data_IF_085254709432
#
_entry.id   IF_085254709432
#
_cell.length_a   1.000
_cell.length_b   1.000
_cell.length_c   1.000
_cell.angle_alpha   90.00
_cell.angle_beta   90.00
_cell.angle_gamma   90.00
#
_symmetry.space_group_name_H-M   'P 1'
#
loop_
_entity.id
_entity.type
_entity.pdbx_description
1 polymer ?
#
# COMPACT_ATOMS: atom_id res chain seq x y z
N UNK A 1 11.69 16.48 1.28
CA UNK A 1 11.75 15.82 0.41
C UNK A 1 11.40 16.65 -0.60
N UNK A 2 11.62 17.40 -1.27
CA UNK A 2 11.50 18.67 -2.88
C UNK A 2 10.33 17.85 -3.38
N UNK A 3 9.02 18.33 -3.49
CA UNK A 3 7.73 17.57 -4.12
C UNK A 3 8.57 19.23 -5.53
N UNK A 4 8.96 18.19 -6.67
CA UNK A 4 9.28 18.56 -8.15
C UNK A 4 7.97 19.32 -8.44
N UNK A 5 7.57 20.54 -8.47
CA UNK A 5 6.04 20.99 -9.09
C UNK A 5 6.01 21.00 -10.72
N UNK A 6 5.31 19.56 -11.20
CA UNK A 6 5.62 19.36 -12.50
C UNK A 6 4.28 20.35 -13.18
N UNK A 7 4.59 20.86 -14.27
CA UNK A 7 3.81 21.44 -15.18
C UNK A 7 2.38 20.57 -15.85
N UNK A 8 0.91 21.46 -15.93
CA UNK A 8 0.34 20.51 -16.17
C UNK A 8 0.60 19.56 -17.59
N UNK A 9 1.28 20.49 -18.36
CA UNK A 9 1.74 19.23 -19.84
C UNK A 9 2.32 17.59 -19.20
N UNK A 10 3.37 17.83 -18.13
CA UNK A 10 4.34 17.11 -17.90
C UNK A 10 3.26 16.19 -17.07
N UNK A 11 2.66 16.95 -16.13
CA UNK A 11 1.32 15.45 -15.09
C UNK A 11 0.59 14.89 -16.03
N UNK A 12 0.11 15.63 -17.28
CA UNK A 12 -0.79 14.65 -18.20
C UNK A 12 -0.21 13.75 -18.99
N UNK A 13 1.77 14.04 -18.89
CA UNK A 13 2.41 13.13 -19.80
C UNK A 13 2.25 11.81 -18.93
N UNK A 14 2.76 12.22 -17.73
CA UNK A 14 2.87 11.36 -16.81
C UNK A 14 1.77 10.05 -16.37
N UNK A 15 0.63 11.12 -16.25
CA UNK A 15 -0.43 10.17 -16.04
C UNK A 15 -1.05 9.00 -17.20
N UNK A 16 -0.52 9.64 -18.24
CA UNK A 16 -0.64 8.87 -19.73
C UNK A 16 -0.03 7.72 -19.56
N UNK A 17 1.34 7.84 -19.15
CA UNK A 17 2.51 7.11 -19.13
C UNK A 17 2.03 5.72 -17.90
N UNK A 18 1.59 6.06 -16.89
CA UNK A 18 1.00 5.61 -15.76
C UNK A 18 -0.20 4.78 -16.46
N UNK A 19 -1.39 5.04 -16.68
CA UNK A 19 -2.51 4.80 -17.62
C UNK A 19 -2.11 3.70 -18.25
N UNK A 20 -1.12 3.55 -19.57
CA UNK A 20 -0.69 2.58 -20.52
C UNK A 20 0.37 1.61 -19.58
N UNK A 21 0.80 1.98 -18.31
CA UNK A 21 1.49 1.01 -17.67
C UNK A 21 1.03 -0.04 -17.31
N UNK A 22 -0.56 0.36 -16.85
CA UNK A 22 -1.63 -0.58 -16.20
C UNK A 22 -2.01 -1.05 -17.28
N UNK A 23 -2.49 -0.50 -18.19
CA UNK A 23 -3.16 -1.32 -19.45
C UNK A 23 -2.45 -2.47 -19.88
N UNK A 24 -1.12 -2.22 -19.80
CA UNK A 24 -0.52 -3.64 -20.51
C UNK A 24 0.58 -5.03 -19.17
N UNK A 25 -0.29 -4.23 -17.64
CA UNK A 25 -0.49 -4.99 -16.70
C UNK A 25 -1.84 -5.79 -16.56
N UNK A 26 -2.95 -5.30 -17.19
CA UNK A 26 -3.58 -6.01 -17.13
C UNK A 26 -3.60 -7.03 -17.95
N UNK A 27 -3.24 -6.66 -19.38
CA UNK A 27 -3.10 -7.70 -20.66
C UNK A 27 -2.27 -8.92 -20.39
N UNK A 28 -1.68 -8.67 -19.15
CA UNK A 28 -0.98 -9.98 -18.41
C UNK A 28 0.78 -9.62 -18.90
N UNK A 29 1.14 -8.65 -19.66
CA UNK A 29 2.49 -8.17 -19.99
C UNK A 29 3.61 -8.12 -18.78
N UNK A 30 4.59 -8.57 -18.93
CA UNK A 30 5.73 -9.12 -18.33
C UNK A 30 6.30 -7.15 -18.12
N UNK A 31 6.04 -6.53 -17.18
CA UNK A 31 6.91 -4.86 -17.03
C UNK A 31 7.75 -5.38 -16.37
N UNK A 32 8.95 -4.65 -16.49
CA UNK A 32 10.05 -4.82 -15.84
C UNK A 32 9.82 -3.86 -14.12
N UNK A 33 10.98 -4.13 -13.35
CA UNK A 33 10.33 -3.90 -11.84
C UNK A 33 10.40 -2.20 -11.88
N UNK A 34 10.68 -1.49 -12.56
CA UNK A 34 10.84 0.08 -12.42
C UNK A 34 9.30 0.19 -13.21
N UNK A 35 8.65 -0.26 -14.09
CA UNK A 35 7.27 -0.17 -15.08
C UNK A 35 6.73 -0.42 -13.56
N UNK A 36 6.54 -1.75 -13.58
CA UNK A 36 5.64 -2.00 -12.11
C UNK A 36 5.37 -1.08 -10.90
N UNK A 37 6.76 -0.47 -10.19
CA UNK A 37 6.52 0.06 -9.48
C UNK A 37 5.60 1.59 -9.98
N UNK A 38 6.29 2.15 -11.03
CA UNK A 38 5.59 3.40 -11.94
C UNK A 38 4.12 3.33 -11.81
N UNK A 39 3.62 1.91 -12.54
CA UNK A 39 2.13 1.73 -12.81
C UNK A 39 1.48 1.94 -11.30
N UNK A 40 1.86 1.29 -10.01
CA UNK A 40 1.35 0.80 -8.58
C UNK A 40 1.35 1.71 -7.88
N UNK A 41 2.89 2.98 -8.01
CA UNK A 41 3.00 3.86 -7.15
C UNK A 41 1.73 4.96 -6.53
N UNK A 42 1.28 4.97 -7.10
CA UNK A 42 -0.04 6.00 -6.84
C UNK A 42 -1.24 5.01 -6.07
N UNK A 43 -1.75 4.12 -6.12
CA UNK A 43 -2.33 3.03 -5.79
C UNK A 43 -1.95 2.43 -4.09
N UNK A 44 -0.80 2.29 -4.44
CA UNK A 44 -0.35 2.20 -2.72
C UNK A 44 -0.06 2.75 -1.97
N UNK A 45 -0.08 3.73 -2.27
CA UNK A 45 0.36 5.40 -1.77
C UNK A 45 -1.23 5.63 -0.93
N UNK A 46 -2.72 5.51 -1.65
CA UNK A 46 -3.64 5.34 -0.74
C UNK A 46 -3.93 4.28 0.26
N UNK A 47 -3.45 3.02 -0.29
CA UNK A 47 -3.73 1.88 0.33
C UNK A 47 -3.48 1.67 1.64
N UNK A 48 -1.36 1.99 1.23
CA UNK A 48 -0.87 1.44 2.51
C UNK A 48 -1.19 3.17 3.64
N UNK A 49 -1.66 3.94 3.31
CA UNK A 49 -2.41 5.47 4.20
C UNK A 49 -3.69 4.76 4.56
N UNK A 50 -4.41 4.49 4.10
CA UNK A 50 -5.72 3.65 5.03
C UNK A 50 -5.64 2.85 5.92
N UNK A 51 -4.61 1.69 5.02
CA UNK A 51 -4.59 1.01 6.09
C UNK A 51 -3.42 1.11 7.46
N UNK A 52 -2.51 2.20 7.60
CA UNK A 52 -2.11 3.10 8.91
C UNK A 52 -3.32 3.33 9.02
N UNK A 53 -3.94 4.24 9.16
CA UNK A 53 -5.09 5.09 9.53
C UNK A 53 -5.99 3.87 10.18
N UNK A 54 -6.36 2.32 9.45
CA UNK A 54 -6.91 1.58 10.58
C UNK A 54 -6.52 1.22 11.84
N UNK A 55 -4.89 0.57 11.52
CA UNK A 55 -3.97 0.30 12.15
C UNK A 55 -3.95 1.28 13.41
N UNK A 56 -3.95 2.65 13.44
CA UNK A 56 -4.19 3.75 14.23
C UNK A 56 -4.93 3.62 15.16
N UNK A 57 -6.59 3.21 14.07
CA UNK A 57 -7.99 3.04 14.77
C UNK A 57 -8.16 1.81 15.96
N UNK A 58 -7.37 0.40 15.54
CA UNK A 58 -7.16 -0.20 16.54
C UNK A 58 -6.20 -0.26 17.54
N UNK A 59 -5.32 1.29 17.66
CA UNK A 59 -4.11 1.53 18.37
C UNK A 59 -3.23 0.66 18.36
N UNK A 60 -2.80 -0.11 17.26
CA UNK A 60 -1.65 -1.06 16.94
C UNK A 60 -0.24 -0.56 16.97
N UNK A 61 0.66 -0.37 17.25
CA UNK A 61 1.99 -0.10 16.66
C UNK A 61 2.33 -0.71 15.88
N UNK A 62 3.08 0.32 14.99
CA UNK A 62 3.46 -0.17 13.66
C UNK A 62 4.63 -1.28 14.14
N UNK A 63 5.36 -1.43 14.93
CA UNK A 63 5.95 -2.71 15.28
C UNK A 63 5.58 -3.94 15.50
N UNK A 64 4.32 -3.98 16.09
CA UNK A 64 3.21 -5.07 16.47
C UNK A 64 2.74 -5.47 15.29
N UNK A 65 2.36 -4.48 14.52
CA UNK A 65 1.90 -4.70 13.01
C UNK A 65 3.14 -5.66 12.21
N UNK A 66 4.27 -4.94 12.24
CA UNK A 66 4.83 -5.69 11.31
C UNK A 66 5.63 -6.93 11.72
N UNK A 67 5.66 -7.44 13.23
CA UNK A 67 5.47 -8.51 13.95
C UNK A 67 4.75 -9.32 13.42
N UNK A 68 3.37 -9.09 13.23
CA UNK A 68 2.16 -10.18 13.45
C UNK A 68 2.16 -10.06 11.35
N UNK A 69 2.89 -9.48 10.92
CA UNK A 69 2.64 -9.46 9.10
C UNK A 69 4.05 -10.56 9.11
N UNK A 70 5.27 -10.69 9.67
CA UNK A 70 6.24 -11.21 9.77
C UNK A 70 7.67 -10.00 8.84
N UNK A 71 7.09 -9.05 8.62
CA UNK A 71 8.13 -8.28 7.98
C UNK A 71 8.74 -7.08 8.81
N UNK A 72 9.91 -6.78 8.42
CA UNK A 72 10.78 -5.07 9.15
C UNK A 72 9.85 -4.36 9.19
N UNK A 73 9.86 -3.36 10.12
CA UNK A 73 9.10 -2.61 10.69
C UNK A 73 9.27 -1.45 9.32
N UNK A 74 10.84 -1.55 8.98
CA UNK A 74 11.09 -0.21 7.86
C UNK A 74 10.40 -0.73 6.87
N UNK A 75 10.16 -1.00 6.47
CA UNK A 75 9.34 -2.04 5.00
C UNK A 75 8.11 -1.58 5.54
N UNK A 76 7.51 -1.74 6.39
CA UNK A 76 5.90 -1.65 6.49
C UNK A 76 5.87 0.23 6.59
N UNK A 77 6.95 0.50 7.37
CA UNK A 77 6.56 2.04 7.30
C UNK A 77 6.78 2.47 6.03
N UNK A 78 7.95 2.12 5.09
CA UNK A 78 7.47 2.50 3.79
C UNK A 78 6.46 2.27 2.64
N UNK A 79 5.92 1.41 3.01
CA UNK A 79 4.37 0.59 2.26
C UNK A 79 3.22 1.89 2.86
N UNK A 80 3.51 1.90 4.55
CA UNK A 80 2.39 3.12 4.93
C UNK A 80 2.25 4.50 4.14
N UNK A 81 3.90 4.54 3.62
CA UNK A 81 4.12 6.13 3.46
C UNK A 81 3.91 6.04 1.85
N UNK A 82 3.78 4.90 1.18
CA UNK A 82 3.34 4.96 -0.25
C UNK A 82 4.75 4.71 -0.49
N UNK A 83 5.93 4.38 -1.05
CA UNK A 83 7.06 4.61 -1.14
C UNK A 83 7.21 2.44 -1.54
N UNK A 84 7.65 3.01 -2.86
CA UNK A 84 8.05 1.62 -3.38
C UNK A 84 8.79 0.51 -2.70
N UNK A 85 8.03 -0.58 -2.04
CA UNK A 85 8.64 -1.62 -1.58
C UNK A 85 8.30 -2.67 -2.83
N UNK A 86 9.23 -4.11 -1.80
CA UNK A 86 8.83 -5.65 -3.15
C UNK A 86 7.91 -6.40 -2.45
N UNK A 87 7.15 -6.62 -2.77
CA UNK A 87 5.84 -7.46 -2.71
C UNK A 87 4.49 -7.23 -2.41
N UNK A 88 4.69 -5.77 -2.41
CA UNK A 88 4.04 -4.62 -2.46
C UNK A 88 2.13 -5.35 -2.07
N UNK A 89 1.90 -6.38 -2.79
CA UNK A 89 0.58 -6.89 -3.03
C UNK A 89 0.30 -7.80 -2.00
N UNK A 90 1.78 -8.55 -1.70
CA UNK A 90 1.60 -9.36 -0.49
C UNK A 90 1.78 -8.37 1.33
N UNK A 91 2.11 -7.73 1.12
CA UNK A 91 2.31 -6.98 2.46
C UNK A 91 0.88 -5.89 2.34
N UNK A 92 -0.05 -6.00 1.82
CA UNK A 92 -1.07 -5.26 1.52
C UNK A 92 -2.21 -6.76 2.01
N UNK A 93 -2.58 -7.59 1.20
CA UNK A 93 -3.25 -8.77 1.69
C UNK A 93 -3.17 -9.01 3.06
N UNK A 94 -1.66 -9.05 3.95
CA UNK A 94 -0.87 -10.10 4.55
C UNK A 94 -0.97 -9.15 5.68
N UNK A 95 -1.37 -7.89 5.82
CA UNK A 95 -1.61 -6.05 6.14
C UNK A 95 -3.09 -6.55 6.71
N UNK A 96 -3.86 -6.54 5.58
CA UNK A 96 -5.45 -6.69 5.29
C UNK A 96 -6.61 -7.61 6.38
N UNK A 97 -5.70 -8.99 6.33
CA UNK A 97 -5.97 -10.01 6.94
C UNK A 97 -5.57 -9.95 8.40
N UNK A 98 -4.41 -9.08 9.26
CA UNK A 98 -4.27 -8.77 10.14
C UNK A 98 -5.01 -7.99 10.90
N UNK A 99 -5.33 -7.10 10.14
CA UNK A 99 -7.11 -5.82 10.62
C UNK A 99 -8.00 -6.62 11.00
N UNK A 100 -8.44 -7.42 9.78
CA UNK A 100 -9.76 -8.59 9.87
C UNK A 100 -9.77 -9.48 11.68
N UNK A 101 -8.59 -9.93 11.14
CA UNK A 101 -8.38 -10.91 12.70
C UNK A 101 -8.53 -9.84 13.77
N UNK A 102 -8.27 -8.93 14.34
CA UNK A 102 -8.44 -7.91 15.40
C UNK A 102 -9.82 -7.41 15.47
N UNK A 103 -10.48 -7.09 14.04
CA UNK A 103 -11.68 -6.33 14.53
C UNK A 103 -12.94 -7.26 14.81
N UNK A 104 -12.84 -8.95 14.17
CA UNK A 104 -13.23 -10.04 14.47
C UNK A 104 -13.21 -10.24 16.19
N UNK A 105 -11.95 -9.86 16.85
CA UNK A 105 -11.70 -10.62 18.15
C UNK A 105 -12.56 -9.26 18.94
N UNK A 106 -11.72 -7.47 18.78
CA UNK A 106 -13.02 -7.01 19.02
C UNK A 106 -14.58 -6.64 18.99
N UNK A 107 -15.19 -7.45 17.94
CA UNK A 107 -15.88 -7.49 18.16
C UNK A 107 -16.53 -8.70 18.72
N UNK A 108 -16.38 -9.78 18.89
CA UNK A 108 -16.41 -10.85 20.12
C UNK A 108 -15.98 -10.11 21.49
N UNK A 109 -15.45 -9.57 22.11
CA UNK A 109 -14.85 -8.83 23.07
C UNK A 109 -16.76 -8.04 23.13
N UNK A 110 -16.74 -7.13 22.57
CA UNK A 110 -17.92 -6.60 22.80
C UNK A 110 -19.40 -7.07 22.79
N UNK A 111 -19.46 -8.21 22.25
CA UNK A 111 -20.64 -9.13 22.46
C UNK A 111 -21.38 -9.00 21.17
N UNK A 112 -20.88 -8.32 20.14
CA UNK A 112 -21.66 -8.48 18.98
C UNK A 112 -21.64 -9.04 17.82
N UNK A 113 -21.11 -10.53 18.37
CA UNK A 113 -21.01 -11.80 17.22
C UNK A 113 -22.01 -12.78 18.16
#
# INVERSE_FOLDING_TARGET
MTTKTMTKKELRAELARRKRLADRMEAGERLSRDEFITANELDWAEIGRQLQEDRITYQITLSDAAKRIGIAASTLRRFENGEPVRSARIIESAYEMMLEVVDLRQADEAGVV
#
